data_IF_656587507065
#
_entry.id   IF_656587507065
#
_cell.length_a   1.000
_cell.length_b   1.000
_cell.length_c   1.000
_cell.angle_alpha   90.00
_cell.angle_beta   90.00
_cell.angle_gamma   90.00
#
_symmetry.space_group_name_H-M   'P 1'
#
loop_
_entity.id
_entity.type
_entity.pdbx_description
1 polymer ?
#
# COMPACT_ATOMS: atom_id res chain seq x y z
N UNK A 1 12.33 -8.47 -6.06
CA UNK A 1 13.31 -8.05 -6.21
C UNK A 1 14.25 -7.42 -4.76
N UNK A 2 14.73 -8.45 -4.34
CA UNK A 2 15.88 -8.02 -2.56
C UNK A 2 17.37 -7.69 -3.41
N UNK A 3 17.68 -6.47 -2.48
CA UNK A 3 18.89 -5.93 -2.94
C UNK A 3 19.79 -5.94 -1.48
N UNK A 4 20.79 -5.89 -1.72
CA UNK A 4 21.74 -5.79 -0.45
C UNK A 4 22.69 -4.75 -0.29
N UNK A 5 22.68 -3.62 0.63
CA UNK A 5 23.39 -2.80 0.33
C UNK A 5 24.32 -2.24 1.68
N UNK A 6 24.90 -1.29 1.87
CA UNK A 6 25.81 -0.63 2.96
C UNK A 6 25.19 -0.36 3.81
N UNK A 7 23.71 0.25 3.73
CA UNK A 7 22.74 1.27 4.18
C UNK A 7 21.10 -0.33 4.67
N UNK A 8 21.70 -1.27 4.33
CA UNK A 8 20.80 -2.67 5.19
C UNK A 8 19.91 -3.03 3.64
N UNK A 9 19.10 -3.55 3.83
CA UNK A 9 18.09 -4.99 2.73
C UNK A 9 17.12 -4.01 2.41
N UNK A 10 17.27 -4.19 0.45
CA UNK A 10 15.97 -3.23 0.23
C UNK A 10 14.99 -4.68 -0.14
N UNK A 11 13.60 -4.51 -0.63
CA UNK A 11 12.96 -5.13 -1.16
C UNK A 11 12.04 -4.79 -2.34
N UNK A 12 11.82 -4.55 -3.27
CA UNK A 12 11.19 -4.22 -4.51
C UNK A 12 9.30 -5.05 -4.31
N UNK A 13 8.67 -5.41 -4.49
CA UNK A 13 7.60 -5.88 -4.27
C UNK A 13 6.47 -5.56 -5.22
N UNK A 14 5.83 -6.55 -5.70
CA UNK A 14 4.54 -6.02 -7.03
C UNK A 14 3.27 -6.58 -5.74
N UNK A 15 2.47 -6.08 -6.84
CA UNK A 15 1.35 -6.43 -5.67
C UNK A 15 -0.20 -6.20 -6.60
N UNK A 16 -0.89 -7.08 -6.46
CA UNK A 16 -2.21 -7.16 -7.38
C UNK A 16 -3.39 -6.90 -6.12
N UNK A 17 -4.60 -6.01 -5.58
CA UNK A 17 -5.34 -6.38 -4.88
C UNK A 17 -6.82 -6.36 -4.90
N UNK A 18 -7.73 -6.47 -4.49
CA UNK A 18 -9.60 -6.38 -5.17
C UNK A 18 -10.60 -6.99 -4.19
N UNK A 19 -11.08 -6.28 -3.88
CA UNK A 19 -12.42 -6.79 -2.77
C UNK A 19 -13.94 -6.19 -3.29
N UNK A 20 -14.75 -6.54 -3.11
CA UNK A 20 -16.14 -6.45 -3.25
C UNK A 20 -17.31 -6.25 -2.12
N UNK A 21 -17.83 -4.87 -1.77
CA UNK A 21 -18.47 -4.47 -0.62
C UNK A 21 -20.23 -4.36 -0.96
N UNK A 22 -20.95 -4.98 -0.08
CA UNK A 22 -22.09 -4.55 0.28
C UNK A 22 -22.88 -4.31 1.50
N UNK A 23 -24.17 -3.96 1.44
CA UNK A 23 -25.04 -3.23 2.35
C UNK A 23 -26.11 -3.92 3.01
N UNK A 24 -26.22 -3.57 3.92
CA UNK A 24 -27.80 -4.89 4.94
C UNK A 24 -29.23 -3.91 4.15
N UNK A 25 -29.07 -2.58 4.83
CA UNK A 25 -30.06 -1.74 4.50
C UNK A 25 -29.79 -0.39 3.80
N UNK A 26 -29.40 -0.41 3.38
CA UNK A 26 -29.00 0.83 2.19
C UNK A 26 -28.52 0.24 1.00
N UNK A 27 -28.36 0.74 -0.59
CA UNK A 27 -27.96 0.28 -1.33
C UNK A 27 -26.66 0.25 -1.32
N UNK A 28 -26.39 -0.91 -2.22
CA UNK A 28 -24.65 -1.45 -2.53
C UNK A 28 -23.68 -0.18 -2.85
N UNK A 29 -22.84 -0.02 -2.30
CA UNK A 29 -21.47 1.04 -3.22
C UNK A 29 -21.80 0.60 -4.72
N UNK A 30 -21.62 2.27 -5.49
CA UNK A 30 -21.40 1.35 -6.49
C UNK A 30 -20.01 2.85 -7.23
N UNK A 31 -19.15 2.19 -7.57
CA UNK A 31 -18.70 0.59 -7.95
C UNK A 31 -18.90 -0.26 -6.72
N UNK A 32 -19.07 -1.54 -6.55
CA UNK A 32 -19.52 -2.38 -5.56
C UNK A 32 -18.12 -3.28 -5.31
N UNK A 33 -17.17 -3.47 -6.67
CA UNK A 33 -15.84 -4.15 -6.81
C UNK A 33 -15.18 -3.32 -7.06
N UNK A 34 -13.89 -3.04 -6.30
CA UNK A 34 -12.57 -2.14 -6.69
C UNK A 34 -11.45 -3.45 -6.94
N UNK A 35 -10.57 -2.76 -7.35
CA UNK A 35 -9.51 -3.13 -7.80
C UNK A 35 -8.42 -2.41 -8.20
N UNK A 36 -6.58 -3.25 -7.82
CA UNK A 36 -5.95 -2.25 -8.26
C UNK A 36 -4.24 -2.74 -8.26
N UNK A 37 -3.52 -2.00 -8.88
CA UNK A 37 -2.33 -2.94 -9.00
C UNK A 37 -1.44 -1.61 -8.25
N UNK A 38 0.10 -2.30 -7.59
CA UNK A 38 1.03 -1.61 -7.41
C UNK A 38 2.09 -2.15 -7.01
N UNK A 39 3.24 -1.14 -6.60
CA UNK A 39 4.75 -1.22 -6.54
C UNK A 39 4.76 -0.67 -4.88
N UNK A 40 6.03 -1.58 -4.65
CA UNK A 40 6.04 -1.55 -2.82
C UNK A 40 7.54 -1.04 -2.44
N UNK A 41 8.34 -0.54 -2.01
CA UNK A 41 9.52 -0.61 -1.69
C UNK A 41 9.95 -0.66 0.20
N UNK A 42 10.27 -1.55 0.47
CA UNK A 42 10.63 -2.29 2.15
C UNK A 42 12.31 -2.08 1.95
N UNK A 43 12.38 -1.20 2.98
CA UNK A 43 14.16 -0.81 3.64
C UNK A 43 14.01 -1.22 5.04
N UNK A 44 14.75 -2.18 4.99
CA UNK A 44 15.40 -2.82 6.51
C UNK A 44 17.31 -1.62 6.88
N UNK A 45 16.38 -0.41 7.50
CA UNK A 45 18.11 0.10 7.36
C UNK A 45 18.53 -0.11 8.41
N UNK A 46 17.75 -0.55 9.49
CA UNK A 46 19.26 -1.28 10.53
C UNK A 46 18.23 -2.34 11.35
N UNK A 47 19.14 -3.06 12.37
CA UNK A 47 18.39 -3.69 13.19
C UNK A 47 17.63 -3.56 13.96
N UNK A 48 16.05 -3.53 13.80
CA UNK A 48 14.93 -3.14 14.48
C UNK A 48 13.95 -1.73 13.31
N UNK A 49 14.63 -1.28 12.63
CA UNK A 49 14.22 -0.17 11.95
C UNK A 49 13.87 -0.81 10.53
N UNK A 50 12.60 -0.77 10.10
CA UNK A 50 11.79 -0.56 9.13
C UNK A 50 11.22 0.20 8.31
N UNK A 51 11.29 0.85 7.17
CA UNK A 51 10.68 2.03 6.29
C UNK A 51 9.94 1.23 4.97
N UNK A 52 8.73 1.10 4.62
CA UNK A 52 7.92 0.90 3.72
C UNK A 52 7.13 2.35 3.06
N UNK A 53 7.45 2.34 1.63
CA UNK A 53 6.63 2.83 0.79
C UNK A 53 5.93 2.28 -0.34
N UNK A 54 4.48 2.10 -0.36
CA UNK A 54 3.84 2.34 -1.43
C UNK A 54 2.96 2.70 -2.49
N UNK A 55 3.42 2.93 -4.03
CA UNK A 55 2.15 3.45 -4.87
C UNK A 55 1.30 2.32 -5.52
N UNK A 56 0.26 2.51 -5.24
CA UNK A 56 -1.31 2.07 -5.50
C UNK A 56 -1.80 2.67 -7.37
N UNK A 57 -2.23 2.03 -8.19
CA UNK A 57 -2.96 2.21 -8.99
C UNK A 57 -3.92 1.66 -9.16
N UNK A 58 -5.57 2.59 -8.81
CA UNK A 58 -6.57 1.77 -8.94
C UNK A 58 -7.23 1.19 -10.67
N UNK A 59 -7.79 0.24 -10.41
CA UNK A 59 -8.00 -0.09 -12.13
C UNK A 59 -9.49 0.39 -12.46
N UNK A 60 -10.28 0.75 -10.98
CA UNK A 60 -11.78 0.75 -11.03
C UNK A 60 -11.74 2.47 -10.80
N UNK A 61 -12.64 3.12 -11.56
CA UNK A 61 -12.55 4.93 -11.27
C UNK A 61 -13.65 4.51 -10.25
N UNK A 62 -13.62 5.38 -9.05
CA UNK A 62 -14.51 6.17 -7.88
C UNK A 62 -14.57 7.34 -8.06
N UNK A 63 -15.48 7.66 -7.52
CA UNK A 63 -15.08 9.64 -7.45
C UNK A 63 -14.95 9.71 -6.12
N UNK A 64 -13.67 10.05 -6.39
CA UNK A 64 -12.46 10.44 -5.34
C UNK A 64 -12.80 11.94 -4.99
N UNK A 65 -13.61 12.02 -3.80
CA UNK A 65 -13.84 13.86 -3.25
C UNK A 65 -12.51 14.17 -2.39
N UNK A 66 -11.25 13.53 -2.28
CA UNK A 66 -10.29 14.14 -1.48
C UNK A 66 -8.75 14.34 -2.02
N UNK A 67 -8.08 14.63 -1.83
CA UNK A 67 -7.02 15.75 -2.66
C UNK A 67 -5.55 15.26 -1.76
N UNK A 68 -5.57 14.35 -0.75
CA UNK A 68 -4.74 13.74 -0.10
C UNK A 68 -3.79 12.50 -0.93
N UNK A 69 -2.72 12.53 -0.52
CA UNK A 69 -1.24 11.18 -0.99
C UNK A 69 -1.75 10.31 -1.18
N UNK A 70 -2.75 10.08 0.20
CA UNK A 70 -3.67 8.05 0.40
C UNK A 70 -4.38 8.29 -0.55
N UNK A 71 -5.36 9.30 -1.03
CA UNK A 71 -6.39 8.99 -1.92
C UNK A 71 -5.50 9.20 -3.63
N UNK A 72 -4.39 9.30 -3.48
CA UNK A 72 -3.67 9.05 -5.09
C UNK A 72 -2.78 8.26 -4.98
N UNK A 73 -3.21 7.66 -3.78
CA UNK A 73 -2.67 5.85 -3.69
C UNK A 73 -1.32 5.60 -2.98
N UNK A 74 -0.80 7.07 -2.52
CA UNK A 74 0.64 6.85 -1.66
C UNK A 74 0.57 6.42 -0.13
N UNK A 75 1.12 5.44 0.26
CA UNK A 75 1.63 4.84 1.53
C UNK A 75 2.55 4.65 2.30
N UNK A 76 2.87 5.09 3.01
CA UNK A 76 4.03 4.73 4.41
C UNK A 76 4.04 4.57 5.81
N UNK A 77 4.93 4.28 6.22
CA UNK A 77 5.10 3.28 7.34
C UNK A 77 6.46 3.28 7.81
N UNK A 78 6.84 4.02 9.01
CA UNK A 78 8.17 3.38 9.76
C UNK A 78 7.84 2.86 10.71
N UNK A 79 8.38 1.42 10.87
CA UNK A 79 8.22 0.94 12.36
C UNK A 79 9.97 0.34 12.84
N UNK A 80 10.16 0.93 13.96
CA UNK A 80 10.49 -0.07 14.90
C UNK A 80 10.36 -0.69 15.68
N UNK A 81 11.45 -1.57 15.81
CA UNK A 81 10.99 -2.46 17.05
C UNK A 81 12.43 -3.21 17.70
N UNK A 82 12.55 -3.02 18.79
CA UNK A 82 13.74 -3.40 19.53
C UNK A 82 13.64 -5.11 20.04
N UNK A 83 14.91 -5.57 19.09
CA UNK A 83 14.96 -7.25 19.60
C UNK A 83 15.50 -6.88 21.11
N UNK A 84 14.80 -7.63 21.81
CA UNK A 84 15.04 -8.14 22.99
C UNK A 84 16.34 -9.04 23.42
#
# INVERSE_FOLDING_TARGET
MILHGKFGRTQITSFVEGGTGWNNLLPDPDPATLGGIGLGLRWLVANGLTVRLDYGIPLVSVDNSGNSLQEQGFYFSVRYRKAF
#
